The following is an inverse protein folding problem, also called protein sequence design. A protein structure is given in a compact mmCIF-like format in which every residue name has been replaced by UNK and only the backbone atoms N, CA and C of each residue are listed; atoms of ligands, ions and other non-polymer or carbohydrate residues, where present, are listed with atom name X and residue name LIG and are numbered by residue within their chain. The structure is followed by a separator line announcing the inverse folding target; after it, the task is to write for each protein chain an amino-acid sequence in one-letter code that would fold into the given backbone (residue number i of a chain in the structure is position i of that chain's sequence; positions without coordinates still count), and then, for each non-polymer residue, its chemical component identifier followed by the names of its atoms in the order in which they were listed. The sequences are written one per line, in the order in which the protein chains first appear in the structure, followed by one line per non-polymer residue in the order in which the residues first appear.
data_IF_259723615514
#
_entry.id   IF_259723615514
#
_cell.length_a   1.000
_cell.length_b   1.000
_cell.length_c   1.000
_cell.angle_alpha   90.00
_cell.angle_beta   90.00
_cell.angle_gamma   90.00
#
_symmetry.space_group_name_H-M   'P 1'
#
loop_
_entity.id
_entity.type
_entity.pdbx_description
1 polymer ?
#
# COMPACT_ATOMS: atom_id res chain seq x y z
N UNK A 1 -13.92 50.06 -28.17
CA UNK A 1 -14.02 49.00 -26.82
C UNK A 1 -13.51 47.12 -27.38
N UNK A 2 -12.45 46.86 -26.55
CA UNK A 2 -11.55 45.83 -26.84
C UNK A 2 -12.36 44.85 -26.10
N UNK A 3 -12.78 43.46 -26.81
CA UNK A 3 -13.15 42.70 -25.46
C UNK A 3 -12.65 41.22 -26.24
N UNK A 4 -12.25 40.15 -25.03
CA UNK A 4 -11.54 38.75 -25.62
C UNK A 4 -12.52 37.98 -25.01
N UNK A 5 -12.93 36.71 -26.09
CA UNK A 5 -13.09 35.49 -25.71
C UNK A 5 -12.50 34.56 -25.75
N UNK A 6 -12.75 32.95 -25.09
CA UNK A 6 -11.93 31.99 -25.45
C UNK A 6 -13.42 31.29 -25.68
N UNK A 7 -13.52 30.71 -27.09
CA UNK A 7 -14.34 29.57 -27.19
C UNK A 7 -14.54 28.30 -27.81
N UNK A 8 -14.97 27.41 -27.58
CA UNK A 8 -15.35 26.24 -28.16
C UNK A 8 -16.21 25.95 -29.28
N UNK A 9 -15.59 26.19 -30.52
CA UNK A 9 -16.39 26.23 -31.63
C UNK A 9 -16.68 24.95 -32.70
N UNK A 10 -18.01 24.72 -32.68
CA UNK A 10 -18.21 23.42 -33.39
C UNK A 10 -18.25 23.78 -34.39
N UNK A 11 -17.12 23.61 -36.02
CA UNK A 11 -17.80 23.21 -37.05
C UNK A 11 -18.08 21.89 -37.55
N UNK A 12 -18.86 22.11 -38.62
CA UNK A 12 -19.79 20.76 -39.36
C UNK A 12 -18.22 19.26 -39.19
N UNK A 13 -17.63 19.23 -39.01
CA UNK A 13 -16.59 18.39 -38.71
C UNK A 13 -16.39 18.09 -37.54
N UNK A 14 -15.88 17.15 -36.90
CA UNK A 14 -15.61 16.30 -35.64
C UNK A 14 -14.34 17.44 -34.64
N UNK A 15 -14.14 18.32 -34.98
CA UNK A 15 -12.81 18.59 -34.80
C UNK A 15 -12.90 19.84 -33.87
N UNK A 16 -13.03 19.69 -32.36
CA UNK A 16 -13.54 20.99 -31.59
C UNK A 16 -12.34 21.50 -31.59
N UNK A 17 -12.00 22.71 -32.11
CA UNK A 17 -10.94 23.92 -32.06
C UNK A 17 -10.91 24.81 -31.16
N UNK A 18 -10.20 25.21 -30.08
CA UNK A 18 -10.37 26.08 -29.03
C UNK A 18 -10.10 27.51 -29.50
N UNK A 19 -10.71 28.40 -30.06
CA UNK A 19 -10.21 29.52 -31.08
C UNK A 19 -10.28 30.95 -29.51
N UNK A 20 -9.51 31.68 -29.90
CA UNK A 20 -9.37 32.81 -28.87
C UNK A 20 -9.63 34.02 -29.87
N UNK A 21 -11.00 34.63 -29.63
CA UNK A 21 -11.46 35.91 -30.42
C UNK A 21 -11.48 37.13 -29.68
N UNK A 22 -10.64 37.76 -30.45
CA UNK A 22 -10.52 39.35 -30.25
C UNK A 22 -11.35 40.40 -31.32
N UNK A 23 -12.25 41.14 -30.25
CA UNK A 23 -13.34 42.08 -30.81
C UNK A 23 -12.87 43.96 -30.77
N UNK A 24 -12.47 44.47 -31.73
CA UNK A 24 -12.63 45.38 -31.61
C UNK A 24 -13.42 46.29 -32.62
N UNK A 25 -14.42 47.47 -32.07
CA UNK A 25 -15.00 48.48 -32.70
C UNK A 25 -14.83 49.42 -33.23
N UNK A 26 -14.75 49.36 -34.70
CA UNK A 26 -14.18 50.69 -35.69
C UNK A 26 -14.88 51.77 -35.78
N UNK A 27 -16.35 51.66 -36.01
CA UNK A 27 -17.58 52.57 -36.22
C UNK A 27 -18.55 52.32 -35.59
N UNK A 28 -19.62 53.24 -34.68
CA UNK A 28 -20.68 53.39 -34.38
C UNK A 28 -21.68 54.02 -35.41
N UNK A 29 -22.75 53.49 -35.41
CA UNK A 29 -24.05 54.62 -35.68
C UNK A 29 -24.56 55.14 -34.30
N UNK A 30 -25.01 56.82 -34.83
CA UNK A 30 -25.58 57.75 -34.07
C UNK A 30 -26.43 57.20 -33.15
N UNK A 31 -27.05 56.13 -33.56
CA UNK A 31 -27.66 55.42 -32.17
C UNK A 31 -26.93 54.24 -30.68
N UNK A 32 -25.56 54.70 -31.51
CA UNK A 32 -24.45 54.21 -30.33
C UNK A 32 -24.89 52.52 -30.96
N UNK A 33 -25.39 51.94 -31.85
CA UNK A 33 -25.49 50.44 -32.19
C UNK A 33 -23.75 50.41 -33.46
N UNK A 34 -23.42 49.11 -32.92
CA UNK A 34 -21.79 49.09 -33.72
C UNK A 34 -21.94 49.06 -35.41
N UNK A 35 -21.18 49.91 -36.27
CA UNK A 35 -21.15 49.80 -37.47
C UNK A 35 -20.25 48.61 -38.24
N UNK A 36 -19.26 48.38 -37.51
CA UNK A 36 -18.35 47.80 -37.94
C UNK A 36 -16.92 47.63 -36.84
N UNK A 37 -16.97 46.30 -36.79
CA UNK A 37 -15.70 45.61 -35.61
C UNK A 37 -14.79 44.90 -36.94
N UNK A 38 -13.59 44.65 -36.17
CA UNK A 38 -12.47 43.72 -36.57
C UNK A 38 -12.52 42.90 -35.55
N UNK A 39 -12.61 41.12 -36.21
CA UNK A 39 -12.06 40.15 -35.44
C UNK A 39 -11.15 39.48 -35.59
N UNK A 40 -9.99 39.55 -34.84
CA UNK A 40 -9.15 38.68 -34.88
C UNK A 40 -9.30 37.46 -34.00
N UNK A 41 -9.00 36.17 -34.60
CA UNK A 41 -8.86 34.69 -34.50
C UNK A 41 -7.74 34.00 -34.56
N UNK A 42 -7.38 33.59 -33.30
CA UNK A 42 -6.52 32.91 -33.14
C UNK A 42 -6.57 31.61 -32.77
N UNK A 43 -5.96 30.17 -33.31
CA UNK A 43 -6.04 29.31 -32.72
C UNK A 43 -5.56 29.45 -31.60
N UNK A 44 -5.80 28.91 -30.13
CA UNK A 44 -5.35 27.97 -29.55
C UNK A 44 -5.64 26.45 -28.58
N UNK A 45 -5.92 25.73 -29.21
CA UNK A 45 -5.79 24.34 -29.28
C UNK A 45 -4.87 23.61 -28.66
N UNK A 46 -3.97 23.95 -29.15
CA UNK A 46 -2.65 23.17 -28.76
C UNK A 46 -2.14 23.87 -27.48
N UNK A 47 -2.30 25.00 -27.28
CA UNK A 47 -2.05 25.70 -25.96
C UNK A 47 -2.83 25.18 -24.80
N UNK A 48 -4.05 24.99 -25.18
CA UNK A 48 -5.21 24.43 -23.97
C UNK A 48 -4.94 23.44 -23.63
N UNK A 49 -4.39 22.19 -24.82
CA UNK A 49 -4.11 20.96 -24.49
C UNK A 49 -2.60 20.73 -23.56
N UNK A 50 -1.78 21.70 -24.08
CA UNK A 50 -0.48 21.99 -22.72
C UNK A 50 -0.86 22.21 -21.36
N UNK A 51 -1.76 23.30 -21.60
CA UNK A 51 -1.98 24.15 -20.16
C UNK A 51 -2.65 22.89 -19.41
N UNK A 52 -3.82 21.83 -20.04
CA UNK A 52 -4.49 20.73 -19.39
C UNK A 52 -3.52 19.56 -18.83
N UNK A 53 -2.57 19.38 -19.68
CA UNK A 53 -1.47 18.43 -19.51
C UNK A 53 -0.81 18.32 -18.02
N UNK A 54 -0.26 20.08 -18.31
CA UNK A 54 0.36 20.53 -17.33
C UNK A 54 -0.24 20.97 -15.96
N UNK A 55 -1.89 20.65 -15.75
CA UNK A 55 -2.82 20.74 -15.01
C UNK A 55 -2.55 19.22 -14.39
N UNK A 56 -2.82 18.28 -15.06
CA UNK A 56 -3.01 17.03 -14.62
C UNK A 56 -1.63 16.72 -13.96
N UNK A 57 -0.38 16.95 -14.13
CA UNK A 57 0.81 16.65 -13.82
C UNK A 57 1.12 17.19 -12.32
N UNK A 58 0.76 18.49 -12.70
CA UNK A 58 0.34 19.04 -10.98
C UNK A 58 -0.29 18.08 -10.07
N UNK A 59 -1.44 18.25 -10.74
CA UNK A 59 -2.21 17.51 -9.82
C UNK A 59 -2.01 15.98 -9.40
N UNK A 60 -1.35 15.14 -9.80
CA UNK A 60 -0.28 14.02 -9.78
C UNK A 60 0.60 14.30 -9.07
N UNK A 61 1.30 15.04 -8.79
CA UNK A 61 2.66 15.78 -7.66
C UNK A 61 1.98 15.66 -6.87
N UNK A 62 1.16 16.61 -6.41
CA UNK A 62 0.44 17.36 -5.16
C UNK A 62 0.02 15.85 -4.41
N UNK A 63 -0.94 15.22 -5.20
CA UNK A 63 -0.72 13.83 -4.89
C UNK A 63 -0.09 12.93 -3.91
N UNK A 64 0.91 13.14 -4.94
CA UNK A 64 2.38 11.96 -4.66
C UNK A 64 2.71 12.46 -3.26
N UNK A 65 2.78 13.90 -3.49
CA UNK A 65 3.10 14.99 -2.01
C UNK A 65 2.89 14.81 -0.92
N UNK A 66 1.61 14.76 -0.72
CA UNK A 66 0.50 14.62 -0.06
C UNK A 66 0.91 13.67 0.66
N UNK A 67 0.58 12.33 -0.21
CA UNK A 67 1.02 10.76 0.36
C UNK A 67 1.94 10.52 0.98
N UNK A 68 2.74 10.98 0.68
CA UNK A 68 4.22 11.05 1.25
C UNK A 68 4.68 11.76 2.78
N UNK A 69 4.01 12.85 2.51
CA UNK A 69 3.77 13.89 4.05
C UNK A 69 2.68 12.74 5.03
N UNK A 70 1.77 12.39 4.26
CA UNK A 70 0.89 11.37 5.39
C UNK A 70 1.61 10.30 6.09
N UNK A 71 2.68 9.26 4.71
CA UNK A 71 3.24 8.73 5.19
C UNK A 71 4.30 8.75 6.35
N UNK A 72 5.19 9.70 6.60
CA UNK A 72 6.09 10.53 7.50
C UNK A 72 5.23 10.83 8.78
N UNK A 73 4.35 11.25 8.43
CA UNK A 73 2.88 11.20 9.87
C UNK A 73 2.86 10.04 10.59
N UNK A 74 2.32 9.08 9.72
CA UNK A 74 1.68 7.72 10.14
C UNK A 74 3.15 7.27 11.29
N UNK A 75 4.64 6.98 9.80
CA UNK A 75 5.07 6.66 10.40
C UNK A 75 5.53 6.96 11.53
N UNK A 76 5.72 8.44 12.29
CA UNK A 76 6.30 8.99 13.29
C UNK A 76 5.55 8.50 14.41
N UNK A 77 4.41 8.83 13.95
CA UNK A 77 3.30 7.90 15.25
C UNK A 77 3.51 6.35 15.66
N UNK A 78 3.69 5.01 14.56
CA UNK A 78 4.37 4.50 15.22
C UNK A 78 5.67 3.76 15.37
N UNK A 79 6.41 4.66 15.28
CA UNK A 79 7.69 4.89 15.50
C UNK A 79 7.75 4.77 17.20
N UNK A 80 6.78 6.17 17.45
CA UNK A 80 6.51 6.56 18.82
C UNK A 80 5.95 5.80 19.61
N UNK A 81 4.67 4.64 19.19
CA UNK A 81 4.65 3.79 20.13
C UNK A 81 5.39 2.48 20.42
N UNK A 82 6.40 1.99 20.11
CA UNK A 82 6.65 0.85 20.59
C UNK A 82 8.21 1.61 21.26
N UNK A 83 8.78 2.78 20.84
CA UNK A 83 10.06 3.62 21.43
C UNK A 83 9.26 3.86 23.05
N UNK A 84 8.19 4.57 23.46
CA UNK A 84 7.83 4.56 24.62
C UNK A 84 7.42 3.45 25.23
N UNK A 85 6.72 2.77 24.54
CA UNK A 85 6.38 1.67 25.39
C UNK A 85 8.02 0.78 25.61
N UNK A 86 9.21 0.54 25.01
CA UNK A 86 10.86 0.52 25.54
C UNK A 86 10.87 1.19 26.68
N UNK A 87 10.78 2.71 26.32
CA UNK A 87 11.35 3.13 27.80
C UNK A 87 10.29 3.30 29.04
N UNK A 88 9.40 2.64 29.07
CA UNK A 88 8.22 2.64 30.22
C UNK A 88 8.78 1.47 30.78
N UNK A 89 8.39 0.23 29.95
CA UNK A 89 8.74 -1.15 30.59
C UNK A 89 10.15 -0.76 31.13
N UNK A 90 11.50 -0.05 30.83
CA UNK A 90 13.05 -0.08 31.06
C UNK A 90 12.72 0.61 32.48
N UNK A 91 12.20 1.58 32.56
CA UNK A 91 11.89 2.32 33.76
C UNK A 91 11.62 1.57 34.69
N UNK A 92 10.32 0.59 34.24
CA UNK A 92 10.18 -0.30 35.69
C UNK A 92 10.80 -1.46 36.18
N UNK A 93 11.95 -1.81 34.93
CA UNK A 93 12.71 -2.55 35.50
C UNK A 93 14.04 -2.27 35.63
N UNK A 94 14.23 -0.96 35.84
CA UNK A 94 14.83 0.19 36.91
C UNK A 94 14.12 0.29 38.66
N UNK A 95 13.72 -0.33 38.97
CA UNK A 95 13.04 0.40 40.05
C UNK A 95 13.41 -0.52 41.61
N UNK A 96 13.77 -0.35 42.46
CA UNK A 96 14.50 -0.41 43.68
C UNK A 96 13.73 -2.48 43.38
N UNK A 97 14.54 -2.97 44.19
CA UNK A 97 14.01 -4.49 44.79
C UNK A 97 12.75 -4.51 45.27
N UNK A 98 12.04 -6.15 44.65
CA UNK A 98 10.94 -5.84 45.48
C UNK A 98 9.78 -5.22 45.47
N UNK A 99 9.86 -4.20 44.52
CA UNK A 99 8.67 -3.32 43.55
C UNK A 99 8.12 -4.62 42.31
N UNK A 100 8.99 -5.06 41.76
CA UNK A 100 8.87 -5.78 40.75
C UNK A 100 8.81 -7.16 40.94
N UNK A 101 8.29 -8.51 40.92
CA UNK A 101 8.54 -9.69 40.98
C UNK A 101 9.33 -9.96 39.18
N UNK A 102 9.70 -11.52 39.69
CA UNK A 102 10.90 -11.82 38.93
C UNK A 102 10.21 -12.48 37.40
N UNK A 103 8.80 -12.51 37.79
CA UNK A 103 7.53 -12.49 36.81
C UNK A 103 7.88 -11.54 35.85
N UNK A 104 7.14 -10.76 36.50
CA UNK A 104 6.98 -9.30 35.89
C UNK A 104 8.24 -8.58 35.40
N UNK A 105 9.78 -8.84 35.71
CA UNK A 105 10.31 -8.52 35.36
C UNK A 105 10.45 -9.10 33.42
N UNK A 106 10.32 -10.40 33.57
CA UNK A 106 10.02 -11.09 32.28
C UNK A 106 9.24 -10.93 31.19
N UNK A 107 7.99 -10.53 31.81
CA UNK A 107 7.00 -9.81 30.81
C UNK A 107 7.66 -8.62 30.25
N UNK A 108 7.80 -7.79 31.15
CA UNK A 108 8.56 -6.26 30.76
C UNK A 108 9.37 -6.11 29.66
N UNK A 109 10.62 -7.60 29.88
CA UNK A 109 11.31 -7.88 29.04
C UNK A 109 11.18 -7.83 27.83
N UNK A 110 9.83 -8.94 27.74
CA UNK A 110 9.57 -9.18 26.22
C UNK A 110 8.75 -8.28 25.81
N UNK A 111 7.86 -7.42 26.39
CA UNK A 111 7.62 -6.59 25.78
C UNK A 111 8.08 -5.39 25.54
N UNK A 112 9.35 -5.20 25.92
CA UNK A 112 10.74 -4.69 25.41
C UNK A 112 11.19 -5.51 24.01
N UNK A 113 11.47 -6.62 24.38
CA UNK A 113 12.00 -7.00 23.16
C UNK A 113 11.00 -7.40 21.69
N UNK A 114 9.46 -7.17 22.23
CA UNK A 114 8.53 -7.40 21.01
C UNK A 114 8.77 -5.87 20.52
N UNK A 115 8.91 -5.01 21.03
CA UNK A 115 8.62 -3.17 20.96
C UNK A 115 9.92 -2.92 19.71
N UNK A 116 10.78 -3.90 20.25
CA UNK A 116 12.17 -3.67 19.55
C UNK A 116 12.69 -4.30 18.16
N UNK A 117 10.94 -5.40 17.89
CA UNK A 117 11.55 -5.78 16.91
C UNK A 117 10.54 -5.67 15.87
N UNK A 118 9.20 -4.73 16.56
CA UNK A 118 8.31 -3.67 15.86
C UNK A 118 9.02 -2.76 15.27
N UNK A 119 9.73 -2.29 16.25
CA UNK A 119 10.42 -0.94 15.37
C UNK A 119 11.77 -1.48 14.02
N UNK A 120 11.97 -2.24 14.04
CA UNK A 120 13.67 -3.02 13.60
C UNK A 120 12.61 -3.23 11.96
N UNK A 121 10.85 -4.21 12.09
CA UNK A 121 10.65 -4.30 11.18
C UNK A 121 9.80 -2.70 10.00
N UNK A 122 9.38 -2.03 10.57
CA UNK A 122 9.53 -0.52 10.31
C UNK A 122 10.35 -0.11 9.88
N UNK A 123 11.38 -0.03 10.27
CA UNK A 123 12.51 0.37 9.59
C UNK A 123 13.04 -0.06 8.34
N UNK A 124 13.10 -1.77 8.11
CA UNK A 124 13.54 -2.37 7.40
C UNK A 124 11.80 -2.25 6.12
N UNK A 125 11.11 -1.93 6.33
CA UNK A 125 9.85 -1.42 5.18
C UNK A 125 9.94 -0.37 4.69
N UNK A 126 10.63 1.29 5.57
CA UNK A 126 10.79 1.99 5.07
C UNK A 126 11.97 1.90 3.75
N UNK A 127 13.32 1.19 4.39
CA UNK A 127 14.24 1.34 3.57
C UNK A 127 13.98 0.14 2.51
N UNK A 128 12.71 -0.96 2.40
CA UNK A 128 12.54 -1.56 1.07
C UNK A 128 11.61 -0.71 0.22
N UNK A 129 11.06 0.16 0.31
CA UNK A 129 10.32 1.19 0.06
C UNK A 129 10.84 2.67 -0.78
N UNK A 130 12.37 2.42 0.03
CA UNK A 130 13.12 3.64 -0.63
C UNK A 130 13.67 3.06 -1.85
N UNK A 131 14.46 1.90 -1.51
CA UNK A 131 15.57 0.99 -2.19
C UNK A 131 14.82 0.73 -3.50
N UNK A 132 13.61 0.56 -3.48
CA UNK A 132 12.39 0.09 -4.67
C UNK A 132 12.26 1.58 -5.65
N UNK A 133 11.95 2.25 -4.90
CA UNK A 133 12.12 3.71 -5.92
C UNK A 133 13.36 4.31 -6.35
N UNK A 134 14.54 3.67 -5.63
CA UNK A 134 15.83 4.20 -6.40
C UNK A 134 16.13 2.93 -6.93
N UNK A 135 15.41 1.99 -7.31
CA UNK A 135 15.84 0.70 -7.99
C UNK A 135 17.38 -0.32 -7.98
N UNK A 136 17.57 -0.16 -6.80
CA UNK A 136 18.82 -0.53 -6.02
C UNK A 136 18.13 -1.77 -5.26
N UNK A 137 16.74 -1.96 -5.20
CA UNK A 137 16.11 -3.36 -4.57
C UNK A 137 16.55 -4.61 -5.35
N UNK A 138 17.68 -5.18 -4.31
CA UNK A 138 18.24 -6.79 -4.95
C UNK A 138 17.18 -7.84 -4.33
N UNK A 139 17.41 -9.01 -5.40
CA UNK A 139 16.84 -10.04 -4.91
C UNK A 139 18.19 -11.02 -4.98
N UNK A 140 17.88 -11.74 -3.53
CA UNK A 140 19.00 -12.57 -3.39
C UNK A 140 18.84 -14.23 -3.65
N UNK A 141 18.40 -14.80 -4.74
CA UNK A 141 18.27 -16.01 -4.79
C UNK A 141 19.01 -17.16 -4.10
N UNK A 142 18.52 -18.08 -3.35
CA UNK A 142 19.00 -19.00 -2.68
C UNK A 142 18.11 -20.22 -3.32
N UNK A 143 18.69 -21.73 -2.78
CA UNK A 143 17.60 -22.84 -2.56
C UNK A 143 16.71 -23.01 -1.26
N UNK A 144 16.05 -23.33 -1.41
CA UNK A 144 15.08 -23.35 -0.07
C UNK A 144 13.83 -24.46 0.14
N UNK A 145 13.25 -25.06 1.62
CA UNK A 145 12.29 -26.02 1.34
C UNK A 145 11.31 -24.84 1.41
N UNK A 146 10.84 -25.05 0.87
CA UNK A 146 9.03 -24.47 1.15
C UNK A 146 8.62 -24.14 1.88
N UNK A 147 8.27 -25.85 2.76
CA UNK A 147 7.42 -25.66 3.65
C UNK A 147 8.22 -25.78 4.64
N UNK A 148 9.54 -25.51 5.15
CA UNK A 148 9.85 -24.81 6.22
C UNK A 148 9.78 -23.26 6.44
N UNK A 149 10.34 -22.58 5.29
CA UNK A 149 9.87 -21.59 4.89
C UNK A 149 8.27 -20.94 5.61
N UNK A 150 7.23 -21.98 5.29
CA UNK A 150 6.36 -21.33 5.29
C UNK A 150 5.83 -21.39 6.91
N UNK A 151 6.38 -22.73 7.53
CA UNK A 151 6.33 -22.83 8.80
C UNK A 151 7.12 -21.98 9.69
N UNK A 152 8.25 -21.30 9.27
CA UNK A 152 8.77 -20.15 9.79
C UNK A 152 8.01 -18.89 9.62
N UNK A 153 7.23 -18.60 8.97
CA UNK A 153 6.13 -17.56 8.33
C UNK A 153 5.46 -17.70 9.75
N UNK A 154 4.64 -18.65 10.05
CA UNK A 154 4.00 -18.94 10.82
C UNK A 154 3.96 -18.78 12.25
N UNK A 155 5.20 -19.23 12.88
CA UNK A 155 5.83 -18.88 14.24
C UNK A 155 5.83 -17.62 14.05
N UNK A 156 6.86 -16.85 13.13
CA UNK A 156 7.09 -14.69 13.59
C UNK A 156 5.53 -14.72 13.48
N UNK A 157 4.63 -14.97 12.70
CA UNK A 157 3.16 -14.25 13.42
C UNK A 157 2.14 -14.80 14.40
N UNK A 158 2.32 -15.99 14.63
CA UNK A 158 1.73 -16.33 16.07
C UNK A 158 1.56 -15.58 17.65
N UNK A 159 2.99 -15.14 17.23
CA UNK A 159 2.95 -14.34 18.54
C UNK A 159 1.79 -13.04 18.40
N UNK A 160 1.29 -12.81 17.31
CA UNK A 160 0.49 -11.42 17.18
C UNK A 160 -1.25 -11.82 17.18
N UNK A 161 -1.54 -13.41 17.36
CA UNK A 161 -2.46 -14.22 17.28
C UNK A 161 -3.29 -14.04 18.95
N UNK A 162 -4.68 -13.91 18.42
CA UNK A 162 -5.22 -13.75 19.45
C UNK A 162 -5.60 -14.91 19.79
N UNK A 163 -6.09 -15.39 21.40
CA UNK A 163 -6.34 -16.80 22.06
C UNK A 163 -7.35 -17.68 21.56
N UNK A 164 -8.64 -16.68 20.91
CA UNK A 164 -9.55 -17.35 20.13
C UNK A 164 -9.33 -17.68 19.10
N UNK A 165 -8.20 -18.21 17.99
CA UNK A 165 -7.91 -18.01 16.94
C UNK A 165 -7.47 -18.98 16.67
N UNK A 166 -7.96 -20.09 15.88
CA UNK A 166 -6.78 -21.52 15.17
C UNK A 166 -5.72 -21.12 13.87
N UNK A 167 -4.76 -21.19 14.21
CA UNK A 167 -3.87 -21.07 13.06
C UNK A 167 -3.11 -21.97 13.05
N UNK A 168 -3.24 -22.58 11.20
CA UNK A 168 -2.76 -23.89 11.05
C UNK A 168 -1.92 -23.29 9.54
N UNK A 169 -1.24 -24.67 9.33
CA UNK A 169 -0.71 -24.52 7.96
C UNK A 169 -0.79 -25.95 7.35
N UNK A 170 -1.66 -26.07 5.85
CA UNK A 170 -1.49 -27.11 4.87
C UNK A 170 -0.75 -27.59 3.39
N UNK A 171 -0.13 -27.66 2.81
CA UNK A 171 0.92 -27.73 1.62
C UNK A 171 0.51 -29.20 0.70
N UNK A 172 0.06 -28.95 -0.55
CA UNK A 172 0.04 -29.69 -1.46
C UNK A 172 1.48 -30.41 -1.55
N UNK A 173 2.57 -29.50 -1.59
CA UNK A 173 3.98 -30.44 -1.43
C UNK A 173 4.50 -31.25 -0.79
N UNK A 174 5.14 -31.97 -0.92
CA UNK A 174 6.44 -32.76 0.06
C UNK A 174 7.25 -31.61 1.04
N UNK A 175 7.56 -32.45 2.07
CA UNK A 175 8.06 -31.34 3.10
C UNK A 175 9.74 -31.14 2.67
N UNK A 176 10.23 -32.12 1.24
CA UNK A 176 11.33 -31.86 0.66
C UNK A 176 11.36 -31.12 -0.79
N UNK A 177 10.15 -30.54 -0.67
CA UNK A 177 10.05 -29.79 -1.86
C UNK A 177 10.90 -28.42 -1.85
N UNK A 178 11.91 -28.09 -3.01
CA UNK A 178 13.03 -27.25 -2.67
C UNK A 178 12.59 -25.87 -4.14
N UNK A 179 12.59 -24.95 -4.09
CA UNK A 179 12.51 -24.02 -4.77
C UNK A 179 13.60 -23.05 -5.20
N UNK A 180 14.42 -22.73 -6.15
CA UNK A 180 15.38 -21.56 -5.82
C UNK A 180 14.57 -19.82 -6.57
N UNK A 181 14.82 -19.52 -5.27
CA UNK A 181 14.20 -17.77 -5.36
C UNK A 181 14.57 -17.07 -3.96
N UNK A 182 14.20 -15.97 -3.95
CA UNK A 182 14.28 -15.32 -2.10
C UNK A 182 13.68 -15.49 -1.12
N UNK A 183 13.85 -16.08 -0.50
CA UNK A 183 13.38 -17.10 0.61
C UNK A 183 13.01 -15.90 1.67
N UNK A 184 14.03 -15.10 2.01
CA UNK A 184 13.67 -14.05 3.17
C UNK A 184 12.78 -13.19 2.65
N UNK A 185 12.13 -12.93 1.13
CA UNK A 185 11.23 -12.00 0.34
C UNK A 185 10.35 -12.69 0.12
N UNK A 186 10.01 -13.71 -0.09
CA UNK A 186 8.55 -14.64 0.37
C UNK A 186 8.50 -14.73 1.43
N UNK A 187 9.20 -14.75 2.51
CA UNK A 187 8.95 -14.78 3.92
C UNK A 187 8.33 -13.63 4.59
N UNK A 188 8.63 -12.44 4.40
CA UNK A 188 8.00 -11.34 4.14
C UNK A 188 6.76 -10.95 3.84
N UNK A 189 6.69 -11.53 2.63
CA UNK A 189 5.34 -11.24 2.08
C UNK A 189 4.13 -12.33 3.00
N UNK A 190 4.72 -13.57 2.82
CA UNK A 190 3.41 -14.48 4.06
C UNK A 190 3.36 -13.72 5.44
N UNK A 191 4.41 -13.14 5.70
CA UNK A 191 4.66 -12.68 7.70
C UNK A 191 3.38 -11.21 7.82
N UNK A 192 3.58 -11.17 6.41
CA UNK A 192 2.75 -9.34 5.89
C UNK A 192 1.30 -9.97 6.13
N UNK A 193 0.84 -10.49 5.34
CA UNK A 193 -0.39 -11.39 5.54
C UNK A 193 -0.79 -11.88 6.58
N UNK A 194 -0.11 -12.65 7.29
CA UNK A 194 -0.37 -13.40 8.44
C UNK A 194 -0.51 -12.44 9.65
N UNK A 195 0.11 -11.54 9.54
CA UNK A 195 0.00 -10.22 10.46
C UNK A 195 -1.03 -9.53 10.52
N UNK A 196 -1.58 -8.97 9.02
CA UNK A 196 -2.68 -8.76 8.82
C UNK A 196 -3.78 -9.52 9.09
N UNK A 197 -4.04 -10.93 9.09
CA UNK A 197 -4.72 -11.88 9.27
C UNK A 197 -5.07 -11.98 10.49
N UNK A 198 -4.39 -11.73 11.85
CA UNK A 198 -3.90 -11.63 13.01
C UNK A 198 -4.50 -10.55 14.14
N UNK A 199 -4.55 -9.42 12.97
CA UNK A 199 -4.96 -8.06 13.42
C UNK A 199 -6.58 -8.33 13.16
N UNK A 200 -7.02 -8.60 11.85
CA UNK A 200 -8.47 -8.52 11.60
C UNK A 200 -9.30 -9.78 12.28
N UNK A 201 -8.71 -10.67 12.58
CA UNK A 201 -9.19 -11.77 13.44
C UNK A 201 -9.65 -11.83 15.18
N UNK A 202 -10.48 -11.76 15.12
CA UNK A 202 -10.45 -11.66 17.00
C UNK A 202 -10.90 -13.07 17.56
N UNK A 203 -11.73 -13.57 16.52
CA UNK A 203 -11.60 -15.18 16.82
C UNK A 203 -12.33 -16.00 15.52
N UNK A 204 -11.81 -17.18 15.27
CA UNK A 204 -11.92 -17.91 14.77
C UNK A 204 -10.94 -18.52 13.93
N UNK A 205 -10.37 -18.54 12.65
CA UNK A 205 -9.23 -19.58 11.76
C UNK A 205 -8.56 -18.56 10.75
N UNK A 206 -7.10 -18.86 11.08
CA UNK A 206 -6.46 -18.70 9.94
C UNK A 206 -5.53 -19.50 9.28
N UNK A 207 -5.69 -19.29 7.96
CA UNK A 207 -4.87 -21.18 7.06
C UNK A 207 -4.08 -20.52 6.24
N UNK A 208 -2.91 -20.73 6.32
CA UNK A 208 -1.78 -20.43 5.37
C UNK A 208 -1.88 -22.01 4.88
N UNK A 209 -1.82 -21.96 3.36
CA UNK A 209 -2.44 -22.69 2.34
C UNK A 209 -0.78 -22.97 1.22
N UNK A 210 -0.29 -23.89 0.80
CA UNK A 210 0.54 -24.00 -0.23
C UNK A 210 -0.10 -25.04 -1.22
N UNK A 211 -0.42 -24.55 -2.63
CA UNK A 211 -0.73 -25.01 -3.51
C UNK A 211 -0.33 -25.08 -4.58
N UNK A 212 0.32 -26.45 -5.70
CA UNK A 212 0.51 -26.08 -7.36
C UNK A 212 -1.13 -26.64 -7.95
N UNK A 213 -2.11 -27.11 -7.44
CA UNK A 213 -3.11 -26.87 -8.14
C UNK A 213 -3.85 -25.78 -8.82
N UNK A 214 -4.04 -25.09 -7.75
CA UNK A 214 -4.94 -23.09 -8.13
C UNK A 214 -4.42 -23.22 -8.66
N UNK A 215 -2.94 -22.58 -9.35
CA UNK A 215 -2.53 -22.42 -10.66
C UNK A 215 -1.43 -22.91 -11.49
N UNK A 216 -2.14 -23.86 -12.53
CA UNK A 216 -1.05 -24.87 -13.07
C UNK A 216 0.03 -24.20 -13.51
N UNK A 217 1.39 -24.60 -12.82
CA UNK A 217 3.05 -24.32 -13.42
C UNK A 217 3.31 -23.12 -12.38
N UNK A 218 2.62 -22.83 -11.51
CA UNK A 218 3.01 -22.07 -10.91
C UNK A 218 2.70 -22.54 -9.17
N UNK A 219 3.62 -21.62 -8.27
CA UNK A 219 3.17 -22.18 -6.81
C UNK A 219 2.50 -20.96 -6.18
N UNK A 220 1.09 -21.49 -5.68
CA UNK A 220 0.10 -20.30 -5.16
C UNK A 220 0.48 -20.43 -3.46
N UNK A 221 0.72 -19.43 -2.91
CA UNK A 221 0.61 -19.54 -1.41
C UNK A 221 -0.61 -18.50 -1.05
N UNK A 222 -1.58 -19.14 -0.20
CA UNK A 222 -2.73 -18.44 0.10
C UNK A 222 -2.53 -18.00 1.98
N UNK A 223 -3.18 -17.04 1.92
CA UNK A 223 -3.24 -16.71 3.78
C UNK A 223 -4.80 -16.66 3.36
N UNK A 224 -5.73 -17.07 4.31
CA UNK A 224 -7.22 -17.12 4.29
C UNK A 224 -7.40 -16.66 5.79
N UNK A 225 -8.10 -15.81 5.91
CA UNK A 225 -8.98 -15.43 7.43
C UNK A 225 -10.21 -15.41 7.78
N UNK A 226 -11.19 -15.29 8.97
CA UNK A 226 -12.29 -15.23 9.18
C UNK A 226 -12.70 -14.40 9.82
N UNK A 227 -11.84 -13.22 9.43
CA UNK A 227 -11.97 -11.69 10.07
C UNK A 227 -13.28 -10.79 9.73
N UNK A 228 -12.95 -9.71 9.43
CA UNK A 228 -13.84 -9.17 9.01
C UNK A 228 -13.78 -8.02 7.19
N UNK A 229 -12.93 -8.96 6.93
CA UNK A 229 -12.72 -9.16 5.09
C UNK A 229 -12.73 -7.85 4.63
N UNK A 230 -12.59 -7.44 3.46
CA UNK A 230 -12.63 -6.65 2.61
C UNK A 230 -13.62 -5.73 2.00
N UNK A 231 -13.89 -4.70 2.19
CA UNK A 231 -15.02 -4.57 1.24
C UNK A 231 -14.92 -4.40 -0.54
N UNK A 232 -15.52 -4.79 -1.62
CA UNK A 232 -14.93 -5.13 -3.15
C UNK A 232 -14.86 -3.88 -3.56
N UNK A 233 -15.05 -2.82 -2.91
CA UNK A 233 -14.45 -1.38 -3.58
C UNK A 233 -13.10 -0.92 -2.98
N UNK A 234 -12.55 -1.69 -2.26
CA UNK A 234 -11.65 -1.39 -1.70
C UNK A 234 -10.17 -2.08 -2.28
N UNK A 235 -10.56 -3.00 -2.77
CA UNK A 235 -9.88 -4.81 -3.23
C UNK A 235 -8.57 -4.44 -4.18
N UNK A 236 -9.31 -3.16 -5.30
CA UNK A 236 -8.13 -2.67 -5.85
C UNK A 236 -7.23 -1.43 -5.42
N UNK A 237 -7.39 -1.25 -4.26
CA UNK A 237 -6.70 -0.05 -3.71
C UNK A 237 -5.70 -0.41 -2.48
N UNK A 238 -6.10 -1.51 -2.02
CA UNK A 238 -5.25 -2.04 -0.60
C UNK A 238 -4.10 -2.31 -1.13
N UNK A 239 -3.67 -2.58 -1.69
CA UNK A 239 -2.13 -3.01 -2.31
C UNK A 239 -1.39 -1.59 -2.70
N UNK A 240 -2.05 -0.52 -2.83
CA UNK A 240 -1.62 1.16 -3.30
C UNK A 240 -0.66 1.67 -1.99
N UNK A 241 0.38 2.35 -2.02
CA UNK A 241 0.54 3.02 -1.25
C UNK A 241 -0.33 3.53 0.04
N UNK A 242 -0.07 3.51 1.26
CA UNK A 242 -0.78 3.99 2.43
C UNK A 242 -1.77 4.07 2.60
N UNK A 243 -2.86 3.13 1.93
CA UNK A 243 -4.18 2.77 2.20
C UNK A 243 -4.42 2.25 3.13
N UNK A 244 -5.15 2.41 3.77
CA UNK A 244 -6.17 1.63 4.77
C UNK A 244 -7.20 1.71 5.12
N UNK A 245 -8.10 0.63 5.75
CA UNK A 245 -9.37 -0.08 5.44
C UNK A 245 -10.12 1.17 6.78
N UNK A 246 -9.42 1.28 7.74
CA UNK A 246 -10.02 1.95 9.23
C UNK A 246 -8.72 2.56 9.75
N UNK A 247 -9.16 3.82 9.56
CA UNK A 247 -8.18 4.50 10.58
C UNK A 247 -7.73 4.33 12.30
N UNK A 248 -8.56 3.98 12.25
CA UNK A 248 -8.53 3.28 14.19
C UNK A 248 -7.58 2.23 14.09
N UNK A 249 -7.01 1.52 13.50
CA UNK A 249 -6.65 0.18 13.47
C UNK A 249 -5.35 0.51 12.89
N UNK A 250 -4.25 0.11 14.61
CA UNK A 250 -2.74 0.44 13.95
C UNK A 250 -2.53 -0.18 13.28
N UNK A 251 -1.23 1.03 12.17
CA UNK A 251 -0.54 -0.10 10.90
C UNK A 251 -0.20 0.96 9.90
N UNK A 252 1.44 0.63 9.40
CA UNK A 252 1.86 1.58 8.34
C UNK A 252 1.18 1.85 7.05
N UNK A 253 0.49 1.04 6.88
CA UNK A 253 -0.30 0.93 5.37
C UNK A 253 0.80 0.60 4.38
N UNK A 254 1.83 0.24 4.83
CA UNK A 254 3.02 -0.21 3.87
C UNK A 254 3.35 -1.70 3.69
N UNK A 255 2.96 -2.35 4.70
CA UNK A 255 2.91 -4.19 4.64
C UNK A 255 2.40 -4.46 3.09
N UNK A 256 1.35 -4.34 3.11
CA UNK A 256 0.75 -5.07 1.28
C UNK A 256 1.30 -4.07 0.45
N UNK A 257 1.33 -2.84 0.14
CA UNK A 257 2.51 -2.07 -0.87
C UNK A 257 3.86 -2.76 -1.05
N UNK A 258 4.69 -3.34 0.14
CA UNK A 258 5.44 -3.86 -0.02
C UNK A 258 5.53 -5.38 -0.16
N UNK A 259 4.52 -5.95 -0.50
CA UNK A 259 4.22 -7.23 -0.81
C UNK A 259 3.83 -7.02 -2.28
N UNK A 260 3.61 -5.90 -3.00
CA UNK A 260 2.99 -5.95 -4.28
C UNK A 260 4.47 -5.26 -5.05
N UNK A 261 5.68 -4.78 -4.37
CA UNK A 261 7.06 -4.29 -4.55
C UNK A 261 7.87 -5.92 -4.92
N UNK A 262 7.82 -6.69 -3.26
CA UNK A 262 8.36 -7.77 -3.89
C UNK A 262 8.04 -8.76 -4.97
N UNK A 263 6.72 -8.84 -4.98
CA UNK A 263 6.01 -9.93 -6.26
C UNK A 263 6.64 -9.33 -7.42
N UNK A 264 6.30 -7.85 -7.74
CA UNK A 264 6.95 -7.17 -8.95
C UNK A 264 8.61 -7.45 -9.63
N UNK A 265 9.27 -7.68 -7.81
CA UNK A 265 10.81 -7.65 -8.14
C UNK A 265 11.16 -9.26 -8.52
N UNK A 266 10.10 -10.35 -7.69
CA UNK A 266 10.45 -11.89 -7.94
C UNK A 266 9.70 -12.45 -9.47
N UNK A 267 8.91 -11.70 -10.20
CA UNK A 267 8.33 -11.71 -11.00
C UNK A 267 7.01 -12.72 -10.45
N UNK A 268 6.41 -12.76 -9.78
CA UNK A 268 5.34 -12.78 -8.66
C UNK A 268 4.23 -12.06 -8.97
N UNK A 269 2.82 -12.71 -8.52
CA UNK A 269 2.03 -11.72 -8.72
C UNK A 269 0.80 -11.42 -6.95
N UNK A 270 0.51 -10.66 -6.78
CA UNK A 270 0.07 -10.47 -5.56
C UNK A 270 -1.90 -10.15 -5.60
N UNK A 271 -2.39 -10.81 -4.70
CA UNK A 271 -3.83 -10.38 -5.31
C UNK A 271 -4.58 -10.77 -3.98
N UNK A 272 -5.96 -10.12 -4.00
CA UNK A 272 -6.83 -10.36 -2.93
C UNK A 272 -8.12 -11.25 -3.80
N UNK A 273 -8.26 -12.24 -3.44
CA UNK A 273 -9.58 -13.08 -3.97
C UNK A 273 -10.70 -12.49 -3.33
N UNK A 274 -11.85 -11.89 -4.21
CA UNK A 274 -12.66 -11.44 -4.37
C UNK A 274 -14.00 -12.33 -3.92
N UNK A 275 -13.45 -13.63 -4.34
CA UNK A 275 -14.96 -14.59 -4.51
C UNK A 275 -14.90 -15.34 -3.28
N UNK A 276 -13.71 -14.98 -2.32
CA UNK A 276 -14.11 -15.55 -1.05
C UNK A 276 -14.48 -14.90 0.22
N UNK A 277 -15.66 -14.65 1.01
CA UNK A 277 -16.35 -13.56 1.48
C UNK A 277 -16.72 -13.87 2.93
N UNK A 278 -16.20 -14.70 3.57
CA UNK A 278 -16.15 -15.25 5.15
C UNK A 278 -15.06 -14.24 5.86
N UNK A 279 -14.12 -13.59 5.01
CA UNK A 279 -13.01 -12.61 5.61
C UNK A 279 -12.40 -12.11 4.67
N UNK A 280 -11.00 -12.37 4.64
CA UNK A 280 -10.20 -12.51 3.70
C UNK A 280 -9.18 -12.93 3.09
N UNK A 281 -9.10 -13.80 1.92
CA UNK A 281 -8.20 -14.55 1.43
C UNK A 281 -7.07 -13.52 0.52
N UNK A 282 -5.67 -13.69 0.82
CA UNK A 282 -5.03 -13.14 -0.31
C UNK A 282 -4.01 -14.31 -0.45
N UNK A 283 -3.81 -13.83 -1.96
CA UNK A 283 -2.97 -14.85 -2.62
C UNK A 283 -1.84 -14.21 -3.11
N UNK A 284 -0.30 -14.87 -3.06
CA UNK A 284 0.70 -14.27 -3.55
C UNK A 284 1.26 -15.81 -4.74
N UNK A 285 1.42 -15.35 -5.84
CA UNK A 285 1.77 -16.45 -7.54
C UNK A 285 2.54 -16.92 -7.19
N UNK A 286 3.85 -17.21 -7.37
CA UNK A 286 4.92 -17.64 -7.67
C UNK A 286 5.77 -18.18 -9.10
#
# INVERSE_FOLDING_TARGET
LRFNSVARIHFQSTIYDWLRLAFIVCDRHSDGSVKSMVVAVKDVSEMKEMEHERIEELKRNIRANRSKTQMLQNMTHEIRTPLNAMFGFSQLLCMPDGYVSETQKHEYFNYIFNSFNMLSMLIDDVLDVADAEHGNYRVEKGRFAVNEMCRNAMLMADMRRHANVNMYFTSDVADDYFIESDSRRIQQVLVNFLTNACKHTVQGEIHLHLSTTENPGRLTFSVTDTGTGIPPEMAKDIFERYKRLDGNVQGSGLGLHICSIIADRLGAEVKLDQTYTRGARFLFIL
#
